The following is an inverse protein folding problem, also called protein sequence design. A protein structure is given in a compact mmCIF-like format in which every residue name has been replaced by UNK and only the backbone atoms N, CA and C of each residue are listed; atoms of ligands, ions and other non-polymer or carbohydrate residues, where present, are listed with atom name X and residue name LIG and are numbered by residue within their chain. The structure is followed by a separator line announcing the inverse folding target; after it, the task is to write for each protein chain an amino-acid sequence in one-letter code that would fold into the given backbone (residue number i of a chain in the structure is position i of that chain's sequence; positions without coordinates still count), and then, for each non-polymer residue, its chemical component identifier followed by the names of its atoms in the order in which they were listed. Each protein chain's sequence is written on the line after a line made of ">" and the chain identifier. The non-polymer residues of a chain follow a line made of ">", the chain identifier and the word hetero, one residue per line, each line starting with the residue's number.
data_IF_734054643276
#
_entry.id   IF_734054643276
#
_cell.length_a   1.000
_cell.length_b   1.000
_cell.length_c   1.000
_cell.angle_alpha   90.00
_cell.angle_beta   90.00
_cell.angle_gamma   90.00
#
_symmetry.space_group_name_H-M   'P 1'
#
loop_
_entity.id
_entity.type
_entity.pdbx_description
1 polymer ?
#
# COMPACT_ATOMS: atom_id res chain seq x y z
N UNK A 1 4.60 -13.53 -2.89
CA UNK A 1 4.29 -12.76 -2.13
C UNK A 1 2.74 -12.78 -3.14
N UNK A 2 2.19 -12.52 -4.67
CA UNK A 2 1.30 -12.86 -5.05
C UNK A 2 0.06 -13.96 -5.00
N UNK A 3 1.17 -14.93 -5.11
CA UNK A 3 0.40 -16.23 -4.99
C UNK A 3 -0.64 -16.11 -3.72
N UNK A 4 -0.39 -15.21 -2.67
CA UNK A 4 -0.99 -15.47 -0.96
C UNK A 4 -2.36 -14.42 -1.74
N UNK A 5 -1.94 -13.25 -1.98
CA UNK A 5 -2.59 -12.24 -2.59
C UNK A 5 -3.96 -12.22 -3.54
N UNK A 6 -3.51 -13.07 -4.54
CA UNK A 6 -4.14 -13.53 -5.32
C UNK A 6 -5.65 -13.05 -5.56
N UNK A 7 -6.62 -13.62 -3.91
CA UNK A 7 -7.99 -13.20 -4.02
C UNK A 7 -8.19 -12.19 -3.17
N UNK A 8 -7.23 -11.04 -3.06
CA UNK A 8 -7.38 -10.08 -2.28
C UNK A 8 -7.15 -9.24 -3.86
N UNK A 9 -6.73 -9.11 -4.33
CA UNK A 9 -6.44 -8.31 -5.93
C UNK A 9 -7.60 -7.83 -6.67
N UNK A 10 -8.79 -8.73 -6.59
CA UNK A 10 -9.93 -8.88 -7.51
C UNK A 10 -10.45 -7.40 -7.40
N UNK A 11 -10.85 -7.31 -8.04
CA UNK A 11 -12.08 -5.69 -7.62
C UNK A 11 -11.15 -5.03 -6.67
N UNK A 12 -10.22 -5.13 -6.20
CA UNK A 12 -9.62 -4.36 -5.42
C UNK A 12 -9.40 -2.66 -5.73
N UNK A 13 -9.71 -1.71 -4.81
CA UNK A 13 -8.92 -0.81 -4.76
C UNK A 13 -7.81 -0.49 -4.00
N UNK A 14 -6.95 -0.28 -4.82
CA UNK A 14 -4.97 -0.78 -4.19
C UNK A 14 -4.48 0.67 -3.91
N UNK A 15 -4.12 0.93 -2.55
CA UNK A 15 -2.83 1.95 -2.36
C UNK A 15 -2.01 1.67 -2.43
N UNK A 16 -0.68 2.13 -3.36
CA UNK A 16 1.00 1.89 -3.24
C UNK A 16 1.25 3.42 -2.66
N UNK A 17 1.95 3.01 -1.11
CA UNK A 17 2.01 4.50 -0.78
C UNK A 17 3.86 4.98 -1.23
N UNK A 18 4.59 3.68 -0.99
CA UNK A 18 6.03 4.07 -1.12
C UNK A 18 6.10 3.61 -2.10
N UNK A 19 5.90 3.89 -3.70
CA UNK A 19 5.77 2.63 -4.41
C UNK A 19 7.16 2.86 -5.42
N UNK A 20 7.42 3.83 -5.28
CA UNK A 20 8.82 3.20 -6.18
C UNK A 20 9.00 2.86 -7.61
N UNK A 21 9.11 2.06 -8.00
CA UNK A 21 8.76 2.14 -9.17
C UNK A 21 7.30 1.52 -10.13
N UNK A 22 6.51 1.50 -8.76
CA UNK A 22 5.06 0.34 -8.95
C UNK A 22 4.89 -0.32 -9.21
N UNK A 23 5.87 -1.35 -9.27
CA UNK A 23 5.48 -2.75 -9.62
C UNK A 23 4.26 -3.67 -8.50
N UNK A 24 4.33 -3.46 -7.49
CA UNK A 24 3.57 -3.90 -6.49
C UNK A 24 1.64 -3.67 -6.90
N UNK A 25 1.82 -2.32 -7.24
CA UNK A 25 0.84 -2.13 -7.45
C UNK A 25 0.02 -2.46 -9.23
N UNK A 26 1.28 -2.27 -9.79
CA UNK A 26 1.01 -2.94 -10.94
C UNK A 26 0.69 -4.61 -11.32
N UNK A 27 1.13 -4.89 -10.51
CA UNK A 27 1.07 -6.40 -10.36
C UNK A 27 -0.64 -6.83 -10.53
N UNK A 28 -0.77 -6.32 -8.93
CA UNK A 28 -2.33 -5.90 -8.38
C UNK A 28 -3.21 -5.82 -9.61
N UNK A 29 -3.11 -4.50 -10.27
CA UNK A 29 -3.91 -4.51 -11.41
C UNK A 29 -3.87 -5.29 -12.49
N UNK A 30 -2.81 -6.48 -12.73
CA UNK A 30 -2.64 -7.33 -14.05
C UNK A 30 -3.39 -8.29 -13.25
N UNK A 31 -3.52 -8.57 -11.90
CA UNK A 31 -4.57 -9.67 -11.32
C UNK A 31 -5.83 -8.94 -11.09
N UNK A 32 -6.40 -8.42 -11.36
CA UNK A 32 -7.72 -7.99 -11.70
C UNK A 32 -8.25 -6.81 -10.62
N UNK A 33 -7.11 -6.11 -10.05
CA UNK A 33 -7.60 -4.55 -9.27
C UNK A 33 -8.34 -3.25 -9.88
N UNK A 34 -9.44 -3.20 -9.56
CA UNK A 34 -10.50 -2.17 -10.25
C UNK A 34 -9.66 -0.93 -9.70
N UNK A 35 -8.84 -0.49 -9.48
CA UNK A 35 -7.77 0.81 -9.73
C UNK A 35 -6.84 0.91 -8.71
N UNK A 36 -5.99 1.13 -8.81
CA UNK A 36 -4.65 1.90 -8.26
C UNK A 36 -4.30 3.44 -7.92
N UNK A 37 -3.91 3.85 -6.89
CA UNK A 37 -2.94 4.86 -6.60
C UNK A 37 -2.11 4.69 -6.08
N UNK A 38 -0.91 5.09 -7.04
CA UNK A 38 0.57 4.85 -6.40
C UNK A 38 1.39 6.44 -6.30
N UNK A 39 1.88 6.09 -4.59
CA UNK A 39 2.18 7.62 -4.61
C UNK A 39 3.72 7.23 -4.38
N UNK A 40 4.63 8.54 -4.29
CA UNK A 40 5.78 8.69 -4.23
C UNK A 40 6.11 9.82 -4.34
N UNK A 41 7.83 10.68 -3.42
CA UNK A 41 7.49 11.61 -3.36
C UNK A 41 9.19 12.15 -4.05
N UNK A 42 9.44 11.12 -4.62
CA UNK A 42 10.66 11.33 -5.26
C UNK A 42 10.15 11.67 -6.67
N UNK A 43 10.31 12.50 -7.72
CA UNK A 43 10.05 12.39 -8.89
C UNK A 43 10.60 11.71 -9.68
N UNK A 44 11.88 10.81 -9.61
CA UNK A 44 12.57 9.70 -10.74
C UNK A 44 11.42 8.64 -10.28
N UNK A 45 11.34 8.61 -8.88
CA UNK A 45 10.39 7.18 -9.16
C UNK A 45 8.62 7.14 -9.67
N UNK A 46 8.21 8.38 -9.34
CA UNK A 46 7.06 8.99 -9.81
C UNK A 46 6.88 8.97 -11.68
N UNK A 47 8.29 9.85 -12.23
CA UNK A 47 8.72 9.79 -14.12
C UNK A 47 8.91 7.85 -14.23
N UNK A 48 9.29 6.94 -13.51
CA UNK A 48 9.21 5.76 -13.87
C UNK A 48 7.56 4.76 -13.64
N UNK A 49 6.83 5.32 -12.34
CA UNK A 49 5.63 4.77 -12.40
C UNK A 49 4.47 5.22 -13.40
N UNK A 50 4.76 6.16 -14.08
CA UNK A 50 4.26 6.84 -15.45
C UNK A 50 4.63 6.23 -16.26
N UNK A 51 6.02 6.04 -16.39
CA UNK A 51 6.15 5.63 -17.68
C UNK A 51 5.48 3.97 -17.64
N UNK A 52 5.61 3.22 -16.74
CA UNK A 52 5.16 1.57 -16.27
C UNK A 52 3.53 1.81 -16.91
N UNK A 53 2.86 2.69 -15.98
CA UNK A 53 1.47 2.35 -15.91
C UNK A 53 1.03 2.39 -17.46
N UNK A 54 1.67 3.10 -18.42
CA UNK A 54 1.51 3.97 -19.71
C UNK A 54 1.94 2.49 -20.43
N UNK A 55 3.25 2.41 -20.22
CA UNK A 55 3.31 0.96 -20.99
C UNK A 55 2.86 -0.38 -21.07
N UNK A 56 2.12 -0.34 -19.78
CA UNK A 56 1.13 -1.70 -19.13
C UNK A 56 0.01 -1.57 -19.51
N UNK A 57 -0.63 -0.39 -20.24
CA UNK A 57 -1.93 0.27 -20.81
C UNK A 57 -3.01 0.20 -19.78
N UNK A 58 -2.31 1.16 -17.77
CA UNK A 58 -3.07 0.98 -17.28
C UNK A 58 -3.68 2.21 -16.60
N UNK A 59 -3.22 3.21 -17.77
CA UNK A 59 -3.11 4.58 -17.80
C UNK A 59 -5.15 4.97 -17.40
N UNK A 60 -6.10 4.18 -17.73
CA UNK A 60 -7.41 4.29 -17.09
C UNK A 60 -7.82 3.97 -15.68
N UNK A 61 -6.78 3.17 -14.94
CA UNK A 61 -7.22 2.41 -13.98
C UNK A 61 -5.74 3.30 -12.78
N UNK A 62 -5.19 3.44 -13.14
CA UNK A 62 -3.86 3.93 -12.02
C UNK A 62 -3.67 5.48 -11.94
N UNK A 63 -3.89 5.80 -11.12
CA UNK A 63 -3.15 7.40 -10.69
C UNK A 63 -2.05 7.36 -9.70
N UNK A 64 -1.34 8.35 -10.36
CA UNK A 64 0.12 8.71 -10.33
C UNK A 64 0.30 9.89 -8.97
N UNK A 65 0.51 9.70 -7.66
CA UNK A 65 0.81 11.28 -7.07
C UNK A 65 2.18 11.14 -6.88
N UNK A 66 2.67 12.62 -6.89
CA UNK A 66 3.77 12.62 -6.49
C UNK A 66 3.67 13.81 -5.28
N UNK A 67 3.83 13.35 -4.59
CA UNK A 67 4.13 13.78 -2.62
C UNK A 67 4.12 13.09 -1.61
N UNK A 68 4.64 13.53 -0.04
CA UNK A 68 4.69 12.54 0.47
C UNK A 68 3.23 12.06 1.01
N UNK A 69 3.49 10.80 2.08
CA UNK A 69 3.13 10.13 2.02
C UNK A 69 1.60 11.39 3.12
N UNK A 70 2.08 11.98 3.82
CA UNK A 70 1.03 12.47 4.85
C UNK A 70 0.09 13.48 3.62
N UNK A 71 0.73 14.26 2.73
CA UNK A 71 0.03 15.20 1.76
C UNK A 71 -1.18 14.02 0.90
N UNK A 72 -0.84 12.88 0.37
CA UNK A 72 -1.38 12.10 -0.27
C UNK A 72 -2.38 11.81 0.48
N UNK A 73 -2.21 10.92 2.08
CA UNK A 73 -3.27 10.39 2.23
C UNK A 73 -3.79 11.26 2.88
N UNK A 74 -3.76 13.08 2.88
CA UNK A 74 -5.07 14.10 3.36
C UNK A 74 -5.63 13.97 2.11
N UNK A 75 -5.22 13.95 0.87
CA UNK A 75 -5.90 14.20 -0.51
C UNK A 75 -6.71 13.28 -0.36
N UNK A 76 -6.35 12.13 -0.46
CA UNK A 76 -7.49 10.44 -0.43
C UNK A 76 -8.49 10.64 0.39
N UNK A 77 -8.45 11.07 1.71
CA UNK A 77 -9.26 10.95 2.53
C UNK A 77 -10.11 12.33 2.66
N UNK A 78 -9.92 13.21 1.71
CA UNK A 78 -10.66 14.35 1.39
C UNK A 78 -11.66 14.13 0.33
N UNK A 79 -11.15 13.08 -0.68
CA UNK A 79 -11.93 12.12 -1.73
C UNK A 79 -12.63 11.28 -1.09
N UNK A 80 -12.67 10.77 0.07
CA UNK A 80 -13.54 9.62 0.41
C UNK A 80 -13.16 8.35 -0.35
N UNK A 81 -12.11 8.34 -0.61
CA UNK A 81 -11.36 7.19 -0.90
C UNK A 81 -11.15 6.01 0.04
N UNK A 82 -11.46 4.50 -0.23
CA UNK A 82 -10.83 3.76 0.02
C UNK A 82 -10.89 2.29 -0.23
N UNK A 83 -9.84 1.81 0.48
CA UNK A 83 -8.54 0.81 -0.57
C UNK A 83 -9.04 -0.31 0.55
N UNK A 84 -9.25 -2.12 -0.06
CA UNK A 84 -9.20 -3.10 0.54
C UNK A 84 -7.77 -3.33 0.25
N UNK A 85 -6.76 -3.03 -0.55
CA UNK A 85 -5.39 -3.45 -0.28
C UNK A 85 -4.36 -2.58 -0.68
N UNK A 86 -3.41 -2.47 0.78
CA UNK A 86 -2.37 -1.05 1.06
C UNK A 86 -1.15 -1.85 1.08
N UNK A 87 -0.51 -1.42 0.11
CA UNK A 87 1.22 -1.75 0.01
C UNK A 87 1.99 -0.85 0.90
N UNK A 88 2.83 -1.12 1.64
CA UNK A 88 3.69 -0.06 2.32
C UNK A 88 5.07 -0.64 2.03
N UNK A 89 5.88 0.24 1.51
CA UNK A 89 7.47 -0.03 1.40
C UNK A 89 8.43 0.81 1.78
N UNK A 90 8.49 1.53 3.38
CA UNK A 90 9.23 2.46 3.67
C UNK A 90 10.47 2.71 3.41
N UNK A 91 11.01 3.97 3.20
CA UNK A 91 12.46 3.82 3.82
C UNK A 91 13.16 3.34 4.82
N UNK A 92 14.02 2.56 4.83
CA UNK A 92 14.69 1.35 6.17
C UNK A 92 14.61 2.72 7.48
N UNK A 93 15.10 4.03 7.05
CA UNK A 93 14.92 5.12 8.44
C UNK A 93 13.55 5.10 8.70
N UNK A 94 12.45 4.67 8.59
CA UNK A 94 11.03 4.94 8.88
C UNK A 94 10.74 3.33 9.73
N UNK A 95 10.83 3.00 10.78
CA UNK A 95 10.74 1.48 11.27
C UNK A 95 9.21 2.06 11.78
N UNK A 96 8.91 3.34 12.41
CA UNK A 96 7.55 3.47 12.99
C UNK A 96 6.40 3.33 12.18
N UNK A 97 5.64 3.11 12.16
CA UNK A 97 4.63 2.81 10.90
C UNK A 97 3.20 3.22 11.86
N UNK A 98 3.05 3.85 13.11
CA UNK A 98 2.02 4.11 13.63
C UNK A 98 1.26 4.99 13.10
N UNK A 99 2.37 6.38 12.68
CA UNK A 99 1.46 7.51 12.19
C UNK A 99 0.62 7.16 10.99
N UNK A 100 0.84 6.53 10.24
CA UNK A 100 0.19 6.22 8.52
C UNK A 100 -0.50 5.27 8.94
N UNK A 101 -0.30 4.54 9.58
CA UNK A 101 -1.65 3.21 10.00
C UNK A 101 -2.69 4.32 10.72
N UNK A 102 -2.42 4.95 11.62
CA UNK A 102 -3.42 6.02 12.04
C UNK A 102 -3.92 6.65 11.33
N UNK A 103 -2.90 7.36 10.54
CA UNK A 103 -3.97 8.28 9.21
C UNK A 103 -5.00 7.72 8.39
N UNK A 104 -4.24 6.33 8.07
CA UNK A 104 -5.34 5.22 7.15
C UNK A 104 -6.97 5.13 7.84
N UNK A 105 -6.55 4.84 9.29
CA UNK A 105 -7.53 4.45 9.73
C UNK A 105 -8.98 5.92 10.23
N UNK A 106 -8.02 6.78 11.00
CA UNK A 106 -8.67 8.26 10.67
C UNK A 106 -9.48 8.46 10.01
N UNK A 107 -8.72 8.45 8.86
CA UNK A 107 -9.36 8.96 7.38
C UNK A 107 -10.57 7.94 6.41
N UNK A 108 -10.65 7.18 7.63
CA UNK A 108 -11.62 6.76 6.67
C UNK A 108 -11.13 5.44 5.50
N UNK A 109 -9.86 5.48 5.16
CA UNK A 109 -9.39 5.05 3.91
C UNK A 109 -8.98 3.75 4.06
N UNK A 110 -9.49 2.63 5.03
CA UNK A 110 -9.08 1.32 5.40
C UNK A 110 -10.41 0.80 5.96
N UNK A 111 -11.18 -0.38 6.47
CA UNK A 111 -11.93 -0.83 6.84
C UNK A 111 -11.46 -2.44 7.33
N UNK A 112 -12.16 -3.67 8.07
CA UNK A 112 -12.16 -4.38 8.14
C UNK A 112 -11.59 -5.34 7.37
N UNK A 113 -12.13 -4.90 6.27
CA UNK A 113 -12.16 -5.75 5.17
C UNK A 113 -10.48 -5.55 4.33
N UNK A 114 -9.80 -4.88 4.59
CA UNK A 114 -8.69 -4.18 3.94
C UNK A 114 -7.56 -5.17 4.38
N UNK A 115 -6.66 -5.17 4.07
CA UNK A 115 -5.38 -5.59 3.89
C UNK A 115 -4.12 -5.09 4.04
N UNK A 116 -3.05 -4.68 5.06
CA UNK A 116 -2.28 -3.61 4.61
C UNK A 116 -1.02 -4.57 4.95
N UNK A 117 -0.14 -4.57 3.55
CA UNK A 117 1.20 -5.31 3.16
C UNK A 117 2.06 -4.59 3.69
N UNK A 118 3.03 -5.36 4.33
CA UNK A 118 4.65 -4.23 4.74
C UNK A 118 5.22 -5.03 4.31
N UNK A 119 6.11 -4.22 3.34
CA UNK A 119 7.16 -5.21 3.15
C UNK A 119 8.69 -3.82 3.97
N UNK A 120 9.62 -4.87 4.28
CA UNK A 120 10.68 -4.43 5.48
C UNK A 120 11.65 -5.47 5.79
N UNK A 121 13.04 -4.89 5.94
CA UNK A 121 13.88 -5.43 6.53
C UNK A 121 13.92 -7.16 7.39
N UNK A 122 14.42 -8.04 6.70
CA UNK A 122 13.67 -9.12 7.91
C UNK A 122 13.85 -9.37 9.48
N UNK A 123 14.69 -8.89 10.00
CA UNK A 123 15.16 -8.66 11.01
C UNK A 123 14.42 -7.11 12.29
N UNK A 124 13.72 -6.45 10.97
CA UNK A 124 12.99 -4.94 11.46
C UNK A 124 11.40 -5.35 11.67
N UNK A 125 10.74 -5.94 12.44
CA UNK A 125 9.46 -6.03 12.84
C UNK A 125 9.06 -4.33 13.15
N UNK A 126 8.09 -4.27 11.63
CA UNK A 126 7.55 -3.02 12.05
C UNK A 126 6.45 -2.98 12.89
N UNK A 127 6.24 -1.72 13.50
CA UNK A 127 5.62 -1.00 15.57
C UNK A 127 4.34 -0.29 14.21
N UNK A 128 3.33 -0.62 14.25
CA UNK A 128 2.27 0.02 14.01
C UNK A 128 1.12 0.44 14.64
N UNK A 129 1.25 0.31 15.71
CA UNK A 129 0.44 0.63 17.12
C UNK A 129 -0.54 -0.11 17.65
N UNK A 130 -1.96 0.19 18.26
CA UNK A 130 -2.95 -1.13 19.28
C UNK A 130 -3.81 -1.53 18.19
N UNK A 131 -3.91 -0.23 17.14
CA UNK A 131 -5.50 -0.83 16.32
C UNK A 131 -5.32 -1.83 15.34
N UNK A 132 -4.22 -2.38 15.47
CA UNK A 132 -4.52 -3.21 14.27
C UNK A 132 -3.53 -4.98 14.52
N UNK A 133 -3.81 -6.28 14.02
CA UNK A 133 -3.70 -7.45 14.10
C UNK A 133 -2.93 -7.65 12.85
N UNK A 134 -1.82 -8.46 12.88
CA UNK A 134 -0.79 -9.40 12.45
C UNK A 134 -2.21 -10.76 12.13
N UNK A 135 -1.83 -10.74 10.26
CA UNK A 135 -2.89 -11.73 9.95
C UNK A 135 -1.89 -13.08 9.13
N UNK A 136 -0.54 -12.44 8.88
CA UNK A 136 0.26 -12.94 8.17
C UNK A 136 1.98 -12.39 8.37
N UNK A 137 2.90 -13.49 8.25
CA UNK A 137 4.39 -13.05 8.23
C UNK A 137 4.80 -13.82 7.46
N UNK A 138 5.95 -13.49 6.55
CA UNK A 138 6.62 -14.15 5.44
C UNK A 138 7.90 -13.72 5.55
N UNK A 139 8.79 -14.36 5.49
CA UNK A 139 10.38 -13.86 5.35
C UNK A 139 10.91 -14.72 3.88
N UNK A 140 11.47 -13.91 3.11
CA UNK A 140 12.07 -14.46 1.78
C UNK A 140 13.72 -13.68 1.98
N UNK A 141 14.46 -14.05 2.47
CA UNK A 141 15.92 -14.05 2.73
C UNK A 141 16.21 -12.73 3.37
N UNK A 142 16.58 -11.63 2.78
CA UNK A 142 16.45 -10.52 3.41
C UNK A 142 15.85 -9.14 4.02
N UNK A 143 14.50 -9.94 3.07
CA UNK A 143 13.29 -9.22 3.01
C UNK A 143 12.31 -9.72 3.96
N UNK A 144 11.76 -9.13 4.48
CA UNK A 144 10.47 -9.58 5.75
C UNK A 144 8.99 -8.77 5.18
N UNK A 145 7.97 -9.72 5.00
CA UNK A 145 6.48 -9.61 4.76
C UNK A 145 5.40 -9.25 6.06
N UNK A 146 4.75 -8.44 6.78
CA UNK A 146 4.00 -8.43 7.72
C UNK A 146 2.22 -8.20 6.96
N UNK A 147 1.64 -9.06 7.40
CA UNK A 147 0.07 -8.31 6.82
C UNK A 147 -0.42 -8.09 8.40
N UNK A 148 -1.51 -6.99 7.61
CA UNK A 148 -2.19 -6.05 9.17
C UNK A 148 -3.69 -6.03 8.62
N UNK A 149 -4.34 -6.51 9.32
CA UNK A 149 -6.32 -6.11 9.68
C UNK A 149 -6.39 -4.95 10.77
N UNK A 150 -7.15 -4.51 10.29
CA UNK A 150 -7.92 -3.14 11.41
C UNK A 150 -8.31 -4.45 12.81
N UNK A 151 -8.00 -4.23 13.77
CA UNK A 151 -8.86 -4.78 14.93
C UNK A 151 -10.39 -4.78 15.18
N UNK A 152 -10.66 -6.04 14.93
CA UNK A 152 -12.34 -6.18 14.89
C UNK A 152 -13.11 -4.77 16.18
N UNK A 153 -14.31 -4.59 16.01
CA UNK A 153 -14.75 -4.01 17.53
C UNK A 153 -15.34 -5.50 18.42
N UNK A 154 -14.85 -5.33 19.37
CA UNK A 154 -15.53 -6.53 20.30
C UNK A 154 -17.08 -6.85 20.31
#
# INVERSE_FOLDING_TARGET
>A
LFNILQWHCRDAQVLDLFAGSGALALEALSRGAAGAVLADRDPRAVRIERQNVENLGFADRARVIQAEWQETLRRLAAENMTFQLVFLDPPYAMKDLSAVFEALRLGRMIDETSLIVVEHKAEDVPFVGDGFIVTDQRKYGYAGIHMFRLKGEA
#
